data_IF_325550706274
#
_entry.id   IF_325550706274
#
_cell.length_a   1.000
_cell.length_b   1.000
_cell.length_c   1.000
_cell.angle_alpha   90.00
_cell.angle_beta   90.00
_cell.angle_gamma   90.00
#
_symmetry.space_group_name_H-M   'P 1'
#
loop_
_entity.id
_entity.type
_entity.pdbx_description
1 polymer ?
#
# COMPACT_ATOMS: atom_id res chain seq x y z
N UNK A 1 -17.86 -2.66 -6.80
CA UNK A 1 -16.99 -2.30 -5.93
C UNK A 1 -16.71 -1.26 -6.53
N UNK A 2 -16.99 -0.25 -6.84
CA UNK A 2 -16.07 0.52 -8.04
C UNK A 2 -15.35 1.71 -6.57
N UNK A 3 -14.04 2.02 -6.90
CA UNK A 3 -13.72 3.00 -6.59
C UNK A 3 -13.57 4.54 -6.81
N UNK A 4 -14.46 5.37 -5.97
CA UNK A 4 -14.94 6.39 -6.64
C UNK A 4 -14.07 7.48 -6.37
N UNK A 5 -12.91 7.62 -7.57
CA UNK A 5 -12.32 9.35 -7.72
C UNK A 5 -13.60 10.42 -7.59
N UNK A 6 -13.14 10.62 -6.43
CA UNK A 6 -13.72 12.51 -6.38
C UNK A 6 -13.09 13.01 -7.54
N UNK A 7 -14.03 14.02 -8.55
CA UNK A 7 -14.01 15.08 -9.34
C UNK A 7 -15.06 16.05 -8.41
N UNK A 8 -15.01 16.90 -8.08
CA UNK A 8 -15.67 18.07 -7.39
C UNK A 8 -16.64 18.56 -8.65
N UNK A 9 -17.86 17.93 -8.46
CA UNK A 9 -19.28 18.85 -9.07
C UNK A 9 -20.17 19.94 -8.43
N UNK A 10 -19.74 20.99 -9.07
CA UNK A 10 -20.62 22.27 -8.66
C UNK A 10 -21.92 21.51 -8.44
N UNK A 11 -22.35 22.30 -7.83
CA UNK A 11 -24.06 22.02 -7.24
C UNK A 11 -25.42 21.71 -8.40
N UNK A 12 -26.16 20.46 -7.69
CA UNK A 12 -27.59 20.20 -8.21
C UNK A 12 -27.77 18.71 -7.45
N UNK A 13 -28.36 18.36 -6.78
CA UNK A 13 -29.02 17.96 -6.19
C UNK A 13 -30.79 17.34 -6.93
N UNK A 14 -30.33 16.14 -7.14
CA UNK A 14 -32.03 15.42 -7.56
C UNK A 14 -31.90 13.64 -6.77
N UNK A 15 -33.53 13.97 -6.23
CA UNK A 15 -33.61 12.70 -4.96
C UNK A 15 -34.61 11.18 -6.06
N UNK A 16 -34.15 10.21 -5.64
CA UNK A 16 -34.50 9.01 -6.68
C UNK A 16 -35.75 9.04 -5.93
N UNK A 17 -37.10 8.62 -7.00
CA UNK A 17 -37.71 8.18 -6.72
C UNK A 17 -38.30 6.31 -8.03
N UNK A 18 -38.41 5.50 -6.92
CA UNK A 18 -38.60 4.16 -7.53
C UNK A 18 -40.20 4.17 -7.92
N UNK A 19 -40.50 3.57 -8.85
CA UNK A 19 -41.33 2.97 -9.14
C UNK A 19 -41.44 1.75 -10.25
N UNK A 20 -41.66 0.90 -10.14
CA UNK A 20 -41.30 -0.09 -11.49
C UNK A 20 -42.66 -0.30 -12.45
N UNK A 21 -42.01 -1.12 -13.60
CA UNK A 21 -43.46 -1.05 -14.73
C UNK A 21 -42.05 -2.13 -15.62
N UNK A 22 -42.62 -3.49 -15.46
CA UNK A 22 -43.03 -4.89 -16.42
C UNK A 22 -41.72 -4.85 -17.68
N UNK A 23 -40.94 -5.56 -17.77
CA UNK A 23 -40.09 -6.22 -18.68
C UNK A 23 -40.90 -7.23 -18.98
N UNK A 24 -41.39 -6.70 -20.70
CA UNK A 24 -41.65 -7.40 -21.77
C UNK A 24 -41.56 -6.52 -23.16
N UNK A 25 -40.48 -7.02 -23.50
CA UNK A 25 -40.29 -6.45 -25.24
C UNK A 25 -39.05 -6.79 -25.91
N UNK A 26 -39.38 -7.69 -26.91
CA UNK A 26 -38.48 -8.07 -28.24
C UNK A 26 -37.22 -7.80 -28.04
N UNK A 27 -35.90 -8.91 -27.97
CA UNK A 27 -34.98 -8.73 -28.44
C UNK A 27 -35.61 -8.47 -29.94
N UNK A 28 -34.95 -7.31 -30.60
CA UNK A 28 -34.40 -6.80 -32.16
C UNK A 28 -33.07 -6.23 -31.91
N UNK A 29 -32.62 -6.74 -32.27
CA UNK A 29 -30.65 -6.22 -32.70
C UNK A 29 -30.79 -6.11 -34.07
N UNK A 30 -31.50 -4.43 -34.54
CA UNK A 30 -30.76 -3.69 -35.11
C UNK A 30 -29.89 -2.84 -34.31
N UNK A 31 -28.45 -2.81 -34.61
CA UNK A 31 -27.76 -1.31 -33.68
C UNK A 31 -27.99 -0.54 -34.70
N UNK A 32 -28.38 0.91 -34.61
CA UNK A 32 -28.23 2.17 -35.58
C UNK A 32 -26.77 2.35 -35.73
N UNK A 33 -26.34 2.64 -36.96
CA UNK A 33 -25.55 3.02 -37.27
C UNK A 33 -24.50 4.10 -36.41
N UNK A 34 -25.54 5.06 -35.86
CA UNK A 34 -25.27 5.61 -35.15
C UNK A 34 -24.40 5.26 -33.28
N UNK A 35 -24.99 4.03 -33.10
CA UNK A 35 -24.46 3.30 -32.34
C UNK A 35 -23.08 2.94 -32.13
N UNK A 36 -23.18 1.73 -33.37
CA UNK A 36 -22.10 1.14 -34.25
C UNK A 36 -20.53 2.37 -34.06
N UNK A 37 -20.87 3.60 -34.75
CA UNK A 37 -20.27 4.38 -35.15
C UNK A 37 -19.16 5.53 -33.73
N UNK A 38 -20.49 5.70 -32.71
CA UNK A 38 -19.78 5.48 -31.42
C UNK A 38 -18.81 5.34 -30.52
N UNK A 39 -19.72 4.03 -30.55
CA UNK A 39 -18.67 2.43 -29.77
C UNK A 39 -17.13 2.59 -30.71
N UNK A 40 -17.06 2.24 -31.74
CA UNK A 40 -15.86 2.26 -32.74
C UNK A 40 -14.98 3.40 -32.53
N UNK A 41 -15.68 4.63 -32.56
CA UNK A 41 -14.98 6.10 -32.18
C UNK A 41 -14.51 6.20 -30.48
N UNK A 42 -15.41 5.76 -29.63
CA UNK A 42 -14.92 5.58 -28.13
C UNK A 42 -13.61 4.27 -27.94
N UNK A 43 -13.81 2.95 -28.48
CA UNK A 43 -12.84 1.92 -28.72
C UNK A 43 -11.87 2.53 -29.40
N UNK A 44 -11.63 3.66 -29.95
CA UNK A 44 -9.97 3.88 -31.35
C UNK A 44 -9.94 5.04 -30.11
N UNK A 45 -10.60 5.47 -29.56
CA UNK A 45 -10.28 6.59 -28.84
C UNK A 45 -9.53 5.89 -26.80
N UNK A 46 -9.67 4.89 -26.83
CA UNK A 46 -8.91 4.37 -26.10
C UNK A 46 -7.91 3.43 -26.46
N UNK A 47 -7.37 3.59 -27.72
CA UNK A 47 -6.35 2.93 -28.51
C UNK A 47 -4.81 3.71 -27.84
N UNK A 48 -4.89 4.60 -27.76
CA UNK A 48 -3.24 5.13 -27.07
C UNK A 48 -3.31 4.52 -25.65
N UNK A 49 -4.38 4.32 -24.84
CA UNK A 49 -3.79 4.01 -23.82
C UNK A 49 -4.12 2.76 -23.82
N UNK A 50 -4.59 1.54 -24.82
CA UNK A 50 -3.98 0.33 -24.68
C UNK A 50 -2.68 -0.30 -25.29
N UNK A 51 -2.04 0.98 -26.10
CA UNK A 51 -0.67 0.75 -26.52
C UNK A 51 0.42 0.93 -25.44
N UNK A 52 -0.54 1.87 -24.52
CA UNK A 52 0.65 2.24 -23.20
C UNK A 52 0.77 1.45 -22.11
N UNK A 53 -0.66 0.35 -21.52
CA UNK A 53 -0.88 -0.58 -21.29
C UNK A 53 -0.18 -1.90 -21.59
N UNK A 54 -0.12 -2.33 -23.12
CA UNK A 54 0.55 -3.14 -23.76
C UNK A 54 2.49 -2.90 -23.29
N UNK A 55 2.50 -1.67 -23.32
CA UNK A 55 4.38 -1.13 -22.98
C UNK A 55 4.45 -1.29 -21.72
N UNK A 56 4.01 -1.30 -20.71
CA UNK A 56 4.18 -1.93 -19.67
C UNK A 56 4.05 -3.15 -19.03
N UNK A 57 3.32 -3.78 -19.79
CA UNK A 57 3.16 -5.16 -19.55
C UNK A 57 4.57 -6.25 -20.37
N UNK A 58 5.25 -5.15 -21.16
CA UNK A 58 6.63 -6.10 -21.23
C UNK A 58 7.32 -6.17 -20.09
N UNK A 59 7.76 -7.57 -19.88
CA UNK A 59 8.81 -8.08 -19.07
C UNK A 59 10.05 -7.43 -19.46
N UNK A 60 10.25 -6.53 -18.31
CA UNK A 60 10.94 -5.88 -17.44
C UNK A 60 12.57 -7.24 -16.83
N UNK A 61 13.64 -7.10 -17.15
CA UNK A 61 14.53 -8.18 -16.72
C UNK A 61 14.50 -7.75 -15.42
N UNK A 62 14.71 -9.54 -14.67
CA UNK A 62 14.66 -9.67 -13.22
C UNK A 62 15.54 -8.91 -11.97
N UNK A 63 16.86 -8.32 -12.95
CA UNK A 63 17.93 -7.90 -12.63
C UNK A 63 17.82 -6.18 -12.86
N UNK A 64 16.33 -5.79 -13.08
CA UNK A 64 16.03 -4.37 -13.16
C UNK A 64 15.74 -4.02 -12.04
N UNK A 65 17.14 -2.62 -11.19
CA UNK A 65 16.75 -1.67 -9.71
C UNK A 65 15.99 -0.72 -10.03
N UNK A 66 15.13 -1.39 -8.78
CA UNK A 66 13.50 -0.64 -9.18
C UNK A 66 13.01 -1.24 -8.30
N UNK A 67 12.04 -0.41 -7.02
CA UNK A 67 11.65 -1.09 -5.64
C UNK A 67 10.31 0.00 -5.78
N UNK A 68 9.51 -0.42 -4.63
CA UNK A 68 8.18 1.16 -4.40
C UNK A 68 9.09 2.08 -3.31
N UNK A 69 9.98 1.69 -2.88
CA UNK A 69 10.73 2.61 -1.70
C UNK A 69 11.31 3.60 -2.92
N UNK A 70 12.19 3.50 -3.61
CA UNK A 70 12.82 4.00 -5.08
C UNK A 70 11.58 5.43 -5.44
N UNK A 71 10.57 4.37 -6.08
CA UNK A 71 9.47 5.72 -6.34
C UNK A 71 8.81 6.29 -5.79
N UNK A 72 8.92 6.38 -3.99
CA UNK A 72 8.30 7.54 -3.20
C UNK A 72 10.20 8.52 -3.47
N UNK A 73 11.39 8.19 -3.09
CA UNK A 73 12.27 8.38 -3.26
C UNK A 73 12.48 9.60 -5.06
N UNK A 74 11.94 9.26 -5.53
CA UNK A 74 11.87 10.11 -6.93
C UNK A 74 10.68 11.18 -6.72
N UNK A 75 9.47 10.79 -6.10
CA UNK A 75 8.69 11.72 -6.37
C UNK A 75 8.82 12.65 -5.32
N UNK A 76 9.80 12.26 -3.94
CA UNK A 76 10.52 13.11 -2.87
C UNK A 76 11.62 14.20 -3.77
N UNK A 77 11.95 13.66 -4.73
CA UNK A 77 13.07 14.68 -5.22
C UNK A 77 12.45 15.45 -6.86
N UNK A 78 11.10 15.11 -7.12
CA UNK A 78 10.72 15.90 -8.63
C UNK A 78 9.43 16.07 -7.95
N UNK A 79 8.82 16.09 -7.39
CA UNK A 79 7.25 17.27 -6.19
C UNK A 79 7.59 17.20 -4.78
N UNK A 80 8.54 17.40 -4.24
CA UNK A 80 9.03 17.61 -3.22
C UNK A 80 7.66 18.56 -2.21
N UNK A 81 6.77 19.20 -2.35
CA UNK A 81 6.23 20.09 -1.73
C UNK A 81 4.84 19.73 -2.15
N UNK A 82 4.60 18.41 -3.30
CA UNK A 82 3.17 18.19 -3.28
C UNK A 82 2.74 17.47 -2.23
N UNK A 83 1.33 17.33 -2.12
CA UNK A 83 0.39 16.41 -0.71
C UNK A 83 1.00 14.83 -1.41
N UNK A 84 1.28 14.18 -0.36
CA UNK A 84 1.39 12.46 -0.91
C UNK A 84 0.10 11.77 0.31
N UNK A 85 -0.17 12.72 1.03
CA UNK A 85 -1.40 12.20 2.28
C UNK A 85 -2.37 13.57 2.83
N UNK A 86 -3.38 13.34 2.80
CA UNK A 86 -3.81 13.82 3.48
C UNK A 86 -5.03 13.26 4.57
N UNK A 87 -5.08 13.30 6.18
CA UNK A 87 -5.30 12.25 6.67
C UNK A 87 -5.79 13.09 8.19
N UNK A 88 -7.27 12.30 8.50
CA UNK A 88 -7.27 13.49 9.86
C UNK A 88 -6.89 15.02 10.12
N UNK A 89 -7.10 15.67 8.77
CA UNK A 89 -6.96 17.43 9.32
C UNK A 89 -5.50 17.42 8.86
N UNK A 90 -4.42 16.42 9.01
CA UNK A 90 -3.10 16.71 8.31
C UNK A 90 -2.54 16.35 7.10
N UNK A 91 -2.00 17.17 6.46
CA UNK A 91 -1.12 16.98 5.31
C UNK A 91 0.14 16.78 5.38
N UNK A 92 0.78 15.56 4.21
CA UNK A 92 2.32 15.40 4.52
C UNK A 92 2.36 15.53 3.08
N UNK A 93 3.65 16.28 3.13
CA UNK A 93 4.07 16.07 1.47
C UNK A 93 4.85 15.05 1.12
N UNK A 94 5.67 14.85 -0.52
CA UNK A 94 6.47 14.08 -0.66
C UNK A 94 8.05 13.69 -0.02
N UNK A 95 8.23 14.99 0.36
CA UNK A 95 9.57 15.28 1.28
C UNK A 95 9.50 14.82 2.21
N UNK A 96 8.75 15.30 3.09
CA UNK A 96 8.35 14.87 4.26
C UNK A 96 8.13 13.36 4.79
N UNK A 97 7.03 12.83 3.69
CA UNK A 97 7.20 11.35 3.84
C UNK A 97 8.05 10.69 3.64
N UNK A 98 8.85 10.49 2.14
CA UNK A 98 10.21 10.23 2.27
C UNK A 98 11.55 10.25 3.22
N UNK A 99 11.29 11.24 4.05
CA UNK A 99 12.48 11.51 5.36
C UNK A 99 11.81 10.48 6.28
N UNK A 100 10.50 11.09 6.88
CA UNK A 100 9.92 10.09 7.39
C UNK A 100 10.43 8.58 7.18
N UNK A 101 10.09 7.82 6.27
CA UNK A 101 10.28 6.44 5.79
C UNK A 101 11.92 6.23 5.77
N UNK A 102 12.96 7.34 5.22
CA UNK A 102 14.35 7.43 5.85
C UNK A 102 14.38 7.07 7.18
N UNK A 103 14.04 8.13 8.09
CA UNK A 103 14.35 7.54 9.13
C UNK A 103 14.40 6.50 9.78
N UNK A 104 13.04 5.84 9.62
CA UNK A 104 12.70 4.24 9.90
C UNK A 104 13.61 3.09 9.59
N UNK A 105 14.01 3.64 8.17
CA UNK A 105 14.87 2.39 7.42
C UNK A 105 16.91 2.51 8.43
N UNK A 106 16.69 3.90 9.07
CA UNK A 106 17.98 3.64 9.78
C UNK A 106 17.65 3.13 11.04
N UNK A 107 16.37 2.78 11.50
CA UNK A 107 16.24 2.53 12.87
C UNK A 107 16.46 0.75 12.42
N UNK A 108 15.20 0.34 11.77
CA UNK A 108 15.45 -0.82 11.09
C UNK A 108 17.24 -1.41 10.56
N UNK A 109 17.49 -0.64 10.14
CA UNK A 109 19.05 -1.33 9.64
C UNK A 109 19.98 -0.96 11.01
N UNK A 110 19.75 -0.32 12.13
CA UNK A 110 20.23 -0.77 13.49
C UNK A 110 20.21 -1.73 14.59
N UNK A 111 18.48 -2.11 14.00
CA UNK A 111 18.54 -3.42 14.92
C UNK A 111 18.78 -4.49 13.85
N UNK A 112 19.92 -4.28 12.58
CA UNK A 112 20.59 -5.61 12.18
C UNK A 112 19.57 -6.24 11.33
N UNK A 113 18.40 -5.37 10.54
CA UNK A 113 17.19 -5.97 9.78
C UNK A 113 18.44 -5.88 8.65
N UNK A 114 18.22 -6.57 7.34
CA UNK A 114 18.97 -6.55 6.33
C UNK A 114 18.08 -7.06 5.23
N UNK A 115 18.38 -7.41 3.71
CA UNK A 115 17.64 -7.56 2.52
C UNK A 115 17.35 -9.21 2.19
N UNK A 116 16.12 -9.33 2.53
CA UNK A 116 15.57 -10.87 2.45
C UNK A 116 15.24 -11.50 4.26
N UNK A 117 15.14 -10.42 5.00
CA UNK A 117 14.81 -10.52 6.37
C UNK A 117 13.15 -10.27 6.19
N UNK A 118 12.00 -10.54 7.09
CA UNK A 118 10.96 -10.44 7.27
C UNK A 118 10.67 -9.58 8.71
N UNK A 119 9.82 -8.58 8.50
CA UNK A 119 9.11 -8.05 9.70
C UNK A 119 7.41 -8.52 9.91
N UNK A 120 6.96 -8.50 11.02
CA UNK A 120 5.39 -8.67 11.03
C UNK A 120 4.69 -7.21 11.29
N UNK A 121 3.73 -6.94 10.48
CA UNK A 121 3.13 -5.48 10.67
C UNK A 121 1.92 -5.72 11.00
N UNK A 122 1.32 -5.29 12.69
CA UNK A 122 0.27 -5.59 12.90
C UNK A 122 -0.16 -3.59 13.08
N UNK A 123 -0.84 -2.82 12.14
CA UNK A 123 -1.19 -1.78 12.64
C UNK A 123 -2.38 -1.57 11.48
N UNK A 124 -3.08 -0.77 11.89
CA UNK A 124 -4.05 -0.22 11.76
C UNK A 124 -4.21 1.20 10.11
N UNK A 125 -4.94 1.40 8.97
CA UNK A 125 -4.41 2.39 8.13
C UNK A 125 -4.05 4.46 8.89
N UNK A 126 -2.89 4.28 9.18
CA UNK A 126 -2.49 5.87 9.01
C UNK A 126 -1.48 5.92 8.18
N UNK A 127 -0.89 7.24 7.93
CA UNK A 127 0.37 7.75 7.62
C UNK A 127 1.40 6.41 7.64
N UNK A 128 1.64 6.45 9.02
CA UNK A 128 3.39 5.64 9.66
C UNK A 128 2.56 4.47 9.14
N UNK A 129 1.72 3.48 8.80
CA UNK A 129 1.68 2.44 8.03
C UNK A 129 2.50 2.64 6.56
N UNK A 130 2.25 3.01 6.11
CA UNK A 130 2.59 3.96 4.83
C UNK A 130 4.44 3.86 5.20
N UNK A 131 4.87 4.88 6.13
CA UNK A 131 6.07 5.18 6.29
C UNK A 131 6.78 3.77 6.79
N UNK A 132 6.37 2.68 7.43
CA UNK A 132 6.88 1.66 7.79
C UNK A 132 7.14 0.65 6.39
N UNK A 133 5.97 0.32 5.11
CA UNK A 133 6.21 0.18 4.65
C UNK A 133 7.10 -0.03 3.47
N UNK A 134 6.80 1.87 3.49
CA UNK A 134 7.88 2.30 2.16
C UNK A 134 9.71 1.52 3.10
N UNK A 135 9.76 2.18 4.60
CA UNK A 135 10.98 2.07 4.78
C UNK A 135 11.49 0.49 4.81
N UNK A 136 10.93 -0.43 4.93
CA UNK A 136 11.23 -1.39 5.06
C UNK A 136 11.48 -2.24 3.38
N UNK A 137 11.12 -1.95 2.77
CA UNK A 137 11.05 -1.87 1.50
C UNK A 137 11.79 -1.12 0.25
N UNK A 138 12.53 -0.10 0.95
CA UNK A 138 14.09 0.45 1.06
C UNK A 138 15.02 -0.22 1.41
N UNK A 139 14.93 -1.06 2.23
CA UNK A 139 16.31 -1.90 2.78
C UNK A 139 16.08 -3.41 2.34
N UNK A 140 15.02 -3.64 1.59
CA UNK A 140 14.65 -4.87 0.99
C UNK A 140 14.68 -5.85 1.81
N UNK A 141 13.57 -5.52 3.01
CA UNK A 141 13.27 -6.48 4.25
C UNK A 141 11.55 -6.42 3.57
N UNK A 142 11.08 -7.55 3.93
CA UNK A 142 9.39 -7.84 3.59
C UNK A 142 8.95 -7.54 4.31
N UNK A 143 7.98 -6.93 4.41
CA UNK A 143 6.86 -6.44 5.03
C UNK A 143 6.01 -7.77 4.98
N UNK A 144 5.50 -8.27 5.85
CA UNK A 144 4.65 -9.59 6.43
C UNK A 144 3.53 -8.48 6.75
N UNK A 145 2.22 -8.45 6.67
CA UNK A 145 1.19 -7.61 7.06
C UNK A 145 -0.13 -8.03 6.95
N UNK A 146 -0.17 -8.12 8.50
CA UNK A 146 -1.34 -8.90 8.68
C UNK A 146 -2.58 -7.92 9.03
N UNK A 147 -3.50 -8.65 9.03
CA UNK A 147 -5.21 -8.07 9.20
C UNK A 147 -4.94 -8.05 10.95
N UNK A 148 -5.55 -6.67 11.22
CA UNK A 148 -5.82 -6.13 12.81
C UNK A 148 -7.03 -6.86 13.45
N UNK A 149 -7.52 -7.33 12.73
CA UNK A 149 -8.76 -8.65 13.48
C UNK A 149 -8.23 -9.67 13.80
N UNK A 150 -6.80 -9.91 13.18
CA UNK A 150 -6.83 -11.10 14.39
C UNK A 150 -5.98 -11.46 15.70
N UNK A 151 -6.57 -12.51 16.06
CA UNK A 151 -6.16 -12.52 17.54
C UNK A 151 -5.35 -14.26 17.65
N UNK A 152 -5.03 -14.28 19.44
CA UNK A 152 -4.48 -15.42 18.96
C UNK A 152 -3.56 -16.41 18.14
N UNK A 153 -4.41 -17.75 17.84
CA UNK A 153 -3.86 -18.74 17.20
C UNK A 153 -3.04 -18.31 15.52
N UNK A 154 -4.48 -17.77 14.84
CA UNK A 154 -4.35 -17.25 13.52
C UNK A 154 -3.12 -16.36 13.19
N UNK A 155 -2.87 -14.99 14.09
CA UNK A 155 -1.76 -13.78 14.32
C UNK A 155 -1.05 -14.15 14.75
N UNK A 156 -0.22 -15.43 15.50
CA UNK A 156 0.80 -16.02 16.03
C UNK A 156 1.53 -17.15 14.43
N UNK A 157 0.45 -17.57 13.89
CA UNK A 157 1.12 -18.31 12.55
C UNK A 157 1.41 -17.50 11.76
N UNK A 158 0.89 -16.11 11.57
CA UNK A 158 1.35 -15.29 10.59
C UNK A 158 2.89 -15.04 10.48
N UNK A 159 3.09 -14.46 12.05
CA UNK A 159 4.56 -14.14 12.29
C UNK A 159 5.18 -15.49 12.18
N UNK A 160 4.81 -16.94 12.28
CA UNK A 160 5.22 -18.59 12.69
C UNK A 160 6.00 -18.70 10.92
N UNK A 161 4.96 -18.47 9.94
CA UNK A 161 5.36 -19.04 9.00
C UNK A 161 5.66 -18.05 7.78
N UNK A 162 6.20 -17.01 8.58
CA UNK A 162 6.62 -16.26 7.46
C UNK A 162 8.18 -15.68 8.25
N UNK A 163 8.55 -16.63 9.17
CA UNK A 163 9.95 -16.32 9.92
C UNK A 163 10.43 -15.04 10.66
N UNK A 164 9.13 -14.34 10.25
CA UNK A 164 10.04 -12.65 10.60
C UNK A 164 10.57 -12.82 11.58
N UNK A 165 11.88 -11.75 11.80
CA UNK A 165 12.66 -11.64 13.36
C UNK A 165 12.02 -10.71 13.94
N UNK A 166 11.15 -9.68 13.59
CA UNK A 166 10.99 -8.72 14.45
C UNK A 166 9.32 -8.62 13.99
N UNK A 167 8.80 -7.60 15.33
CA UNK A 167 6.93 -7.49 15.03
C UNK A 167 6.88 -6.17 15.07
N UNK A 168 6.25 -5.48 14.19
CA UNK A 168 6.05 -4.29 14.50
C UNK A 168 4.87 -3.97 14.67
N UNK A 169 3.99 -2.82 15.91
CA UNK A 169 2.65 -2.97 16.16
C UNK A 169 2.11 -1.37 16.35
N UNK A 170 1.01 -0.99 15.88
CA UNK A 170 0.62 -0.02 16.04
C UNK A 170 0.25 0.15 17.72
N UNK A 171 -0.28 1.36 17.96
CA UNK A 171 -0.27 1.38 19.48
C UNK A 171 -1.84 0.84 19.45
N UNK A 172 -2.70 1.18 18.88
CA UNK A 172 -3.95 0.76 18.81
C UNK A 172 -4.33 -1.36 18.78
N UNK A 173 -3.09 -1.74 18.13
CA UNK A 173 -3.00 -3.34 18.44
C UNK A 173 -2.48 -3.93 19.44
N UNK A 174 -1.30 -2.72 20.32
CA UNK A 174 -1.38 -3.55 21.46
C UNK A 174 -1.50 -4.98 22.49
N UNK A 175 -2.93 -4.91 22.76
CA UNK A 175 -3.30 -6.01 23.39
C UNK A 175 -3.42 -7.16 23.03
N UNK A 176 -3.86 -7.13 21.56
CA UNK A 176 -3.43 -8.09 20.68
C UNK A 176 -2.33 -9.24 20.50
N UNK A 177 -1.48 -8.16 20.75
CA UNK A 177 0.27 -8.59 20.58
C UNK A 177 0.75 -8.97 21.97
N UNK A 178 -0.01 -8.14 22.84
CA UNK A 178 0.33 -8.56 24.14
C UNK A 178 -0.16 -9.96 24.87
N UNK A 179 -1.47 -10.33 24.39
CA UNK A 179 -1.95 -11.56 24.58
C UNK A 179 -1.11 -12.73 24.17
N UNK A 180 -0.56 -12.68 23.03
CA UNK A 180 0.46 -13.96 22.23
C UNK A 180 1.63 -13.62 22.34
N UNK A 181 2.45 -12.56 23.29
CA UNK A 181 3.68 -12.70 22.99
C UNK A 181 4.49 -13.74 23.89
N UNK A 182 3.76 -14.37 24.70
CA UNK A 182 4.55 -16.03 25.30
C UNK A 182 4.87 -16.98 24.01
N UNK A 183 3.53 -16.69 23.09
CA UNK A 183 3.57 -17.96 22.26
C UNK A 183 4.22 -17.67 20.99
N UNK A 184 5.21 -16.13 20.80
CA UNK A 184 6.09 -15.65 19.75
C UNK A 184 7.37 -16.32 19.91
N UNK A 185 8.71 -17.14 19.58
CA UNK A 185 9.79 -16.66 19.38
C UNK A 185 10.54 -15.74 19.32
N UNK A 186 10.46 -14.20 19.96
CA UNK A 186 10.71 -12.95 19.66
C UNK A 186 10.94 -12.78 21.00
N UNK A 187 12.50 -11.80 21.15
CA UNK A 187 12.68 -11.43 22.48
C UNK A 187 12.53 -10.05 23.07
N UNK A 188 12.40 -9.45 24.06
CA UNK A 188 12.30 -8.00 24.18
C UNK A 188 13.13 -7.34 23.35
N UNK A 189 12.55 -6.15 22.89
CA UNK A 189 13.40 -5.91 21.96
C UNK A 189 13.19 -6.22 20.88
N UNK A 190 12.94 -7.65 20.00
CA UNK A 190 12.64 -7.71 18.91
C UNK A 190 10.89 -7.00 18.27
N UNK A 191 10.29 -6.36 19.82
CA UNK A 191 8.90 -5.51 19.43
C UNK A 191 9.33 -4.05 19.08
N UNK A 192 8.35 -3.49 18.25
CA UNK A 192 8.59 -2.36 17.39
C UNK A 192 7.30 -1.48 17.61
N UNK A 193 7.41 -0.46 18.63
CA UNK A 193 6.26 0.24 18.61
C UNK A 193 5.75 1.24 18.20
N UNK A 194 4.67 1.86 17.22
CA UNK A 194 4.83 3.06 16.66
C UNK A 194 3.47 3.40 17.37
N UNK A 195 3.73 4.92 17.88
CA UNK A 195 2.73 5.42 18.55
C UNK A 195 1.64 6.07 18.02
N UNK A 196 0.70 6.50 18.86
CA UNK A 196 -0.82 7.20 17.19
C UNK A 196 -1.43 8.35 18.07
N UNK A 197 -2.22 8.00 19.16
CA UNK A 197 -2.97 9.16 19.57
C UNK A 197 -2.24 9.15 21.23
N UNK A 198 -1.07 8.60 21.58
CA UNK A 198 -0.25 8.68 22.76
C UNK A 198 -1.28 8.50 23.90
N UNK A 199 -2.27 8.01 23.79
CA UNK A 199 -3.33 7.70 25.12
C UNK A 199 -2.30 6.12 25.63
N UNK A 200 -2.17 5.46 24.91
CA UNK A 200 -1.21 4.31 25.46
C UNK A 200 0.60 5.14 25.88
N UNK A 201 0.96 4.63 26.90
CA UNK A 201 2.74 4.27 26.56
C UNK A 201 3.27 3.31 26.17
N UNK A 202 4.58 3.44 25.61
CA UNK A 202 4.99 2.32 25.14
C UNK A 202 5.68 1.52 26.24
N UNK A 203 5.50 -0.16 25.50
CA UNK A 203 5.11 -1.08 26.80
C UNK A 203 6.53 -1.06 26.53
N UNK A 204 7.57 -1.95 27.93
CA UNK A 204 8.79 -1.94 28.14
C UNK A 204 9.16 -3.02 27.24
N UNK A 205 8.77 -3.70 26.97
CA UNK A 205 9.12 -4.78 25.70
C UNK A 205 9.42 -4.71 24.34
N UNK A 206 8.96 -2.93 24.02
CA UNK A 206 8.81 -2.66 22.92
C UNK A 206 9.81 -1.14 22.34
N UNK A 207 10.84 -1.43 21.77
CA UNK A 207 10.96 -0.21 21.11
C UNK A 207 10.36 0.98 20.39
N UNK A 208 9.97 2.20 20.81
CA UNK A 208 9.45 2.88 20.18
C UNK A 208 10.06 3.95 19.19
N UNK A 209 9.74 3.46 17.59
CA UNK A 209 9.70 3.63 16.73
C UNK A 209 10.02 5.45 16.64
N UNK A 210 9.13 5.94 16.42
CA UNK A 210 9.24 7.24 16.52
C UNK A 210 10.50 7.92 17.46
N UNK A 211 10.20 7.58 19.16
CA UNK A 211 11.59 8.30 19.56
C UNK A 211 13.17 7.98 18.99
N UNK A 212 13.43 6.50 18.59
CA UNK A 212 14.35 5.91 17.89
C UNK A 212 14.85 6.37 16.63
N UNK A 213 13.73 6.94 15.96
CA UNK A 213 14.13 8.02 14.44
C UNK A 213 13.84 8.99 14.69
N UNK A 214 13.47 9.96 15.41
CA UNK A 214 13.72 11.40 16.19
C UNK A 214 15.17 11.76 15.01
N UNK A 215 16.12 11.06 15.51
CA UNK A 215 17.67 11.32 15.58
C UNK A 215 18.34 11.31 14.79
N UNK A 216 17.60 10.19 13.63
CA UNK A 216 18.11 9.34 12.78
C UNK A 216 18.25 10.37 11.47
N UNK A 217 19.29 9.88 9.92
CA UNK A 217 19.78 10.23 9.11
C UNK A 217 18.04 10.47 8.19
N UNK A 218 17.39 11.37 7.13
CA UNK A 218 16.36 11.49 6.47
C UNK A 218 16.76 11.39 4.76
N UNK A 219 18.55 10.96 5.19
CA UNK A 219 18.50 10.22 3.40
C UNK A 219 18.47 8.97 3.31
N UNK A 220 18.29 8.62 2.05
CA UNK A 220 17.62 7.10 1.23
C UNK A 220 18.92 6.69 2.05
N UNK A 221 18.74 5.31 2.08
CA UNK A 221 19.26 3.97 2.47
C UNK A 221 20.28 3.78 1.11
N UNK A 222 21.39 3.37 1.48
CA UNK A 222 22.28 2.95 -0.19
C UNK A 222 21.77 1.78 -0.39
N UNK A 223 20.81 0.81 0.03
CA UNK A 223 20.24 -0.24 0.27
C UNK A 223 19.54 0.29 -1.00
N UNK A 224 18.43 1.30 -1.18
CA UNK A 224 17.49 1.71 -1.76
C UNK A 224 17.92 1.53 -3.23
N UNK A 225 19.41 1.53 -3.33
CA UNK A 225 19.36 1.42 -5.19
C UNK A 225 20.20 0.19 -5.63
N UNK A 226 19.82 -0.74 -5.25
CA UNK A 226 19.96 -2.27 -5.00
C UNK A 226 18.98 -3.00 -5.27
N UNK A 227 17.89 -2.48 -4.52
CA UNK A 227 16.86 -3.12 -4.64
C UNK A 227 16.91 -3.71 -6.27
N UNK A 228 16.28 -5.08 -6.49
CA UNK A 228 15.65 -5.41 -7.63
C UNK A 228 14.17 -5.51 -7.42
N UNK A 229 13.34 -5.71 -9.06
CA UNK A 229 12.09 -5.76 -9.03
C UNK A 229 11.42 -7.63 -8.86
N UNK A 230 12.63 -8.30 -8.47
CA UNK A 230 12.41 -9.77 -8.36
C UNK A 230 12.37 -9.86 -6.64
N UNK A 231 13.19 -8.89 -5.98
CA UNK A 231 13.49 -9.01 -4.78
C UNK A 231 11.58 -8.96 -4.00
N UNK A 232 11.41 -10.31 -2.94
CA UNK A 232 10.27 -9.84 -2.18
C UNK A 232 9.80 -8.75 -1.29
N UNK A 233 8.28 -8.27 -1.80
CA UNK A 233 8.71 -6.95 -0.44
C UNK A 233 7.43 -7.33 0.32
N UNK A 234 6.29 -8.32 0.06
CA UNK A 234 5.42 -8.22 0.74
C UNK A 234 4.84 -10.18 0.84
N UNK A 235 4.45 -10.14 2.17
CA UNK A 235 3.91 -11.41 2.75
C UNK A 235 1.78 -10.65 2.91
N UNK A 236 1.28 -11.30 2.42
CA UNK A 236 -0.08 -10.37 2.26
C UNK A 236 -1.04 -12.03 2.67
N UNK A 237 -1.40 -11.95 3.74
CA UNK A 237 -2.47 -13.02 4.17
C UNK A 237 -4.00 -13.30 3.54
N UNK A 238 -4.03 -14.87 2.78
CA UNK A 238 -5.60 -14.84 2.62
C UNK A 238 -5.96 -16.05 3.87
N UNK A 239 -7.23 -15.54 3.56
CA UNK A 239 -8.20 -16.93 4.02
C UNK A 239 -7.65 -18.02 3.56
N UNK A 240 -7.25 -19.24 4.48
CA UNK A 240 -6.66 -20.46 3.93
C UNK A 240 -8.14 -21.14 4.19
N UNK A 241 -8.57 -21.70 3.10
CA UNK A 241 -9.63 -23.40 3.18
C UNK A 241 -9.39 -24.11 4.94
N UNK A 242 -8.23 -24.39 4.92
CA UNK A 242 -8.06 -24.94 6.43
C UNK A 242 -7.84 -23.95 7.46
N UNK A 243 -8.55 -22.63 7.37
CA UNK A 243 -9.10 -21.98 8.66
C UNK A 243 -8.07 -21.14 9.31
N UNK A 244 -6.92 -21.13 8.81
CA UNK A 244 -5.29 -20.56 8.98
C UNK A 244 -4.74 -19.90 7.48
N UNK A 245 -4.45 -18.42 7.98
CA UNK A 245 -4.10 -17.68 6.48
C UNK A 245 -2.64 -18.16 6.08
N UNK A 246 -2.78 -18.23 4.33
CA UNK A 246 -1.59 -18.40 3.86
C UNK A 246 -0.99 -17.24 3.23
N UNK A 247 0.09 -16.87 3.70
CA UNK A 247 1.19 -15.75 3.39
C UNK A 247 1.55 -15.94 1.33
N UNK A 248 0.56 -15.13 0.66
CA UNK A 248 1.02 -14.74 -0.33
C UNK A 248 2.42 -14.25 -0.27
N UNK A 249 3.37 -14.43 -1.33
CA UNK A 249 4.52 -14.23 -1.99
C UNK A 249 4.49 -13.02 -2.59
N UNK A 250 4.93 -11.51 -2.69
CA UNK A 250 4.69 -10.90 -3.58
C UNK A 250 5.84 -9.49 -3.63
N UNK A 251 6.46 -9.83 -5.10
CA UNK A 251 7.84 -9.05 -5.45
C UNK A 251 7.45 -7.52 -6.00
N UNK A 252 8.38 -7.34 -6.04
CA UNK A 252 8.37 -5.76 -6.22
C UNK A 252 7.78 -5.15 -7.47
N UNK A 253 8.24 -6.26 -8.74
CA UNK A 253 7.56 -6.52 -9.87
C UNK A 253 6.40 -6.79 -10.15
N UNK A 254 5.75 -7.32 -8.70
CA UNK A 254 3.88 -7.48 -8.83
C UNK A 254 3.11 -6.27 -8.77
N UNK A 255 4.13 -5.76 -7.73
CA UNK A 255 3.57 -4.29 -6.95
C UNK A 255 3.43 -3.37 -8.52
N UNK A 256 4.73 -3.46 -8.76
CA UNK A 256 4.87 -2.23 -9.72
C UNK A 256 4.28 -2.43 -10.89
N UNK A 257 4.11 -3.51 -11.59
CA UNK A 257 3.19 -4.19 -12.86
C UNK A 257 1.69 -3.82 -12.37
N UNK A 258 1.52 -4.13 -11.48
CA UNK A 258 -0.13 -4.23 -10.56
C UNK A 258 -0.87 -2.55 -10.46
N UNK A 259 0.21 -1.68 -10.02
CA UNK A 259 0.45 -0.58 -9.75
C UNK A 259 0.20 0.34 -11.10
N UNK A 260 1.22 -0.05 -12.10
CA UNK A 260 1.18 0.62 -13.26
C UNK A 260 0.19 0.55 -14.27
N UNK A 261 -0.73 -1.17 -14.01
CA UNK A 261 -1.26 -1.14 -15.10
C UNK A 261 -3.05 -0.40 -14.39
N UNK A 262 -3.12 -0.63 -13.28
CA UNK A 262 -4.55 0.26 -12.48
C UNK A 262 -3.94 1.86 -12.76
N UNK A 263 -2.91 2.16 -12.49
CA UNK A 263 -2.72 3.96 -12.70
C UNK A 263 -2.93 4.27 -14.48
N UNK A 264 -2.60 3.61 -14.97
CA UNK A 264 -2.40 4.29 -16.43
C UNK A 264 -3.89 3.52 -17.28
N UNK A 265 -4.32 2.04 -16.85
CA UNK A 265 -5.50 1.34 -17.55
C UNK A 265 -6.67 1.65 -16.80
N UNK A 266 -7.01 2.02 -15.60
CA UNK A 266 -7.60 1.77 -14.60
C UNK A 266 -8.45 3.35 -14.52
N UNK A 267 -7.77 3.89 -13.05
CA UNK A 267 -7.75 5.21 -12.53
C UNK A 267 -7.40 6.01 -13.29
N UNK A 268 -6.15 6.31 -14.26
CA UNK A 268 -6.07 7.46 -15.11
C UNK A 268 -5.24 8.19 -14.24
N UNK A 269 -4.96 8.21 -13.13
CA UNK A 269 -4.29 8.83 -12.46
C UNK A 269 -3.30 10.01 -12.83
N UNK A 270 -3.07 11.17 -12.62
CA UNK A 270 -2.03 11.81 -12.44
C UNK A 270 -1.56 12.92 -11.23
N UNK A 271 -0.71 13.99 -11.02
CA UNK A 271 -0.17 14.41 -9.77
C UNK A 271 -1.18 15.12 -9.19
N UNK A 272 -2.36 15.67 -10.13
CA UNK A 272 -3.30 16.52 -9.53
C UNK A 272 -4.33 15.87 -9.23
N UNK A 273 -4.44 14.28 -9.53
CA UNK A 273 -5.55 13.46 -8.48
C UNK A 273 -5.24 13.42 -7.18
N UNK A 274 -6.28 13.22 -6.42
CA UNK A 274 -6.46 12.97 -4.86
C UNK A 274 -7.16 11.18 -4.98
N UNK A 275 -6.46 10.35 -4.72
CA UNK A 275 -7.57 9.42 -4.38
C UNK A 275 -7.94 8.82 -2.94
N UNK A 276 -9.52 8.70 -2.72
CA UNK A 276 -10.06 8.01 -1.39
C UNK A 276 -9.29 7.04 -1.17
N UNK A 277 -8.87 6.52 -0.19
CA UNK A 277 -8.23 5.62 0.09
C UNK A 277 -8.83 4.25 1.50
N UNK A 278 -10.29 4.13 0.96
CA UNK A 278 -10.75 3.79 2.58
C UNK A 278 -10.62 1.82 2.55
N UNK A 279 -9.70 1.47 1.71
CA UNK A 279 -9.65 -0.25 1.69
C UNK A 279 -8.08 -0.16 2.59
N UNK A 280 -8.35 -1.64 3.24
CA UNK A 280 -7.15 -1.63 4.55
C UNK A 280 -6.13 -2.16 3.54
N UNK A 281 -4.81 -1.34 3.88
CA UNK A 281 -3.65 -1.19 3.62
C UNK A 281 -2.64 -2.37 3.74
N UNK A 282 -3.18 -3.13 4.49
CA UNK A 282 -2.34 -4.51 4.91
C UNK A 282 -3.00 -5.94 3.09
N UNK A 283 -4.43 -5.43 2.51
CA UNK A 283 -4.80 -6.39 1.65
C UNK A 283 -4.19 -5.67 0.42
N UNK A 284 -3.61 -6.70 -0.44
CA UNK A 284 -3.74 -6.61 -1.80
C UNK A 284 -4.20 -5.03 -2.48
N UNK A 285 -5.49 -5.07 -2.42
CA UNK A 285 -6.57 -4.17 -3.18
C UNK A 285 -6.41 -2.54 -2.74
N UNK A 286 -5.71 -2.55 -0.98
CA UNK A 286 -5.94 -1.34 -0.36
C UNK A 286 -4.34 -0.27 -1.00
N UNK A 287 -3.36 -1.69 -0.77
CA UNK A 287 -1.49 -1.29 -1.23
C UNK A 287 -1.50 -1.44 -2.49
N UNK A 288 -1.61 -2.22 -3.03
CA UNK A 288 -0.82 -2.24 -4.74
C UNK A 288 -1.99 -1.50 -5.87
N UNK A 289 -3.28 -1.91 -5.62
CA UNK A 289 -4.57 -1.02 -6.89
C UNK A 289 -4.90 0.32 -6.22
N UNK A 290 -4.63 0.65 -4.71
CA UNK A 290 -4.86 1.91 -4.30
C UNK A 290 -4.02 2.46 -4.01
N UNK A 291 -2.91 2.73 -3.20
CA UNK A 291 -1.56 3.26 -2.78
C UNK A 291 -0.69 3.34 -3.76
N UNK A 292 -0.63 2.21 -4.82
CA UNK A 292 0.66 2.03 -5.58
C UNK A 292 0.12 2.89 -6.96
N UNK A 293 -1.11 2.76 -7.09
CA UNK A 293 -1.65 3.61 -8.52
C UNK A 293 -1.11 4.86 -8.20
N UNK A 294 -1.14 5.60 -7.03
CA UNK A 294 -1.62 6.70 -6.63
C UNK A 294 0.05 7.18 -6.61
N UNK A 295 1.09 6.41 -5.79
CA UNK A 295 2.36 6.41 -5.52
C UNK A 295 3.29 6.47 -6.94
N UNK A 296 2.80 5.43 -7.95
CA UNK A 296 3.23 5.68 -9.49
C UNK A 296 2.93 7.07 -10.25
N UNK A 297 1.52 7.56 -10.07
CA UNK A 297 1.07 8.46 -10.54
C UNK A 297 1.58 10.16 -10.27
N UNK A 298 2.44 9.61 -8.44
CA UNK A 298 2.10 11.00 -7.66
C UNK A 298 1.06 12.18 -7.21
N UNK A 299 0.58 10.90 -7.52
CA UNK A 299 -1.44 11.52 -7.04
C UNK A 299 -1.18 12.00 -5.34
N UNK A 300 -2.05 12.86 -4.99
CA UNK A 300 -2.16 12.53 -2.93
C UNK A 300 -3.37 11.32 -2.82
N UNK A 301 -3.12 10.89 -1.65
CA UNK A 301 -4.31 10.00 -0.91
C UNK A 301 -5.10 10.82 -0.21
N UNK A 302 -6.14 10.21 0.36
CA UNK A 302 -6.80 10.98 1.05
C UNK A 302 -7.48 9.51 2.52
#
# INVERSE_FOLDING_TARGET
MSLLCAREPGGGGFGFNFHGSRYHTACNTAWSQAVIKKDVFTTLAELPKLIKVKKLLRPRPGDTRDCLGARVATNAARIPRRSAFVCEGQTMDWQHFNAAANRYAAVFRAQGLKRGDAVSVLMENRIDFMVVVIALNKLGVIASLINTSLTGRPLTHCAEITGARKFLLGEECMDAVADVRSALPLADGDYLFVPDSGERATPEWALNMADAAAQTTADNPPETADITIEDVAFYIFTSGTTGLPKAAVLSNRRYLLTASVVQVGGLQLTEDDRLYLCLPLFHGTGLMVGAGAAFLAGASMF
#
